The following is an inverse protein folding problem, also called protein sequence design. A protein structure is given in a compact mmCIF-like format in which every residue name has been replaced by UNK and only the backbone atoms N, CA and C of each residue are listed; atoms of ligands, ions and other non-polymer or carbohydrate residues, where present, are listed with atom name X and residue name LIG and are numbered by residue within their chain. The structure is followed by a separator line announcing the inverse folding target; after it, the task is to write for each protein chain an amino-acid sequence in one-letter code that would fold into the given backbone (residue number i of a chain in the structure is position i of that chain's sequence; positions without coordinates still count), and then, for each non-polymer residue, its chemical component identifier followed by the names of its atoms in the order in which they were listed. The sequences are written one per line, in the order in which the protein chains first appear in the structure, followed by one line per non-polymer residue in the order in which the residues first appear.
data_IF_911895965078
#
_entry.id   IF_911895965078
#
_cell.length_a   1.000
_cell.length_b   1.000
_cell.length_c   1.000
_cell.angle_alpha   90.00
_cell.angle_beta   90.00
_cell.angle_gamma   90.00
#
_symmetry.space_group_name_H-M   'P 1'
#
loop_
_entity.id
_entity.type
_entity.pdbx_description
1 polymer ?
#
# COMPACT_ATOMS: atom_id res chain seq x y z
N UNK A 1 1.91 -30.65 1.28
CA UNK A 1 0.46 -30.08 2.04
C UNK A 1 0.74 -28.20 0.91
N UNK A 2 -0.77 -27.53 0.76
CA UNK A 2 -0.70 -26.67 0.26
C UNK A 2 -1.11 -24.99 1.53
N UNK A 3 -0.86 -24.15 1.63
CA UNK A 3 -1.23 -23.11 2.45
C UNK A 3 -0.97 -21.84 1.42
N UNK A 4 -2.41 -20.49 2.03
CA UNK A 4 -2.20 -19.43 1.66
C UNK A 4 -2.09 -18.38 3.36
N UNK A 5 -1.64 -17.49 2.57
CA UNK A 5 -1.62 -16.57 3.33
C UNK A 5 -2.38 -15.37 3.02
N UNK A 6 -3.52 -14.87 3.90
CA UNK A 6 -4.08 -13.23 3.70
C UNK A 6 -3.33 -12.26 4.76
N UNK A 7 -3.02 -11.36 4.18
CA UNK A 7 -2.79 -10.06 5.02
C UNK A 7 -3.31 -8.63 4.57
N UNK A 8 -3.30 -7.40 5.15
CA UNK A 8 -3.52 -6.38 4.90
C UNK A 8 -2.56 -5.38 5.62
N UNK A 9 -1.91 -4.53 5.20
CA UNK A 9 -1.26 -3.32 5.93
C UNK A 9 -1.56 -3.14 7.07
N UNK A 10 -2.72 -2.67 6.96
CA UNK A 10 -3.34 -2.28 8.62
C UNK A 10 -4.62 -2.57 8.60
N UNK A 11 -5.24 -3.31 8.34
CA UNK A 11 -6.77 -3.54 8.53
C UNK A 11 -6.57 -5.38 9.63
N UNK A 12 -7.68 -5.57 10.23
CA UNK A 12 -7.17 -6.75 11.17
C UNK A 12 -8.03 -7.86 10.44
N UNK A 13 -6.79 -8.92 9.55
CA UNK A 13 -7.79 -9.90 8.71
C UNK A 13 -7.71 -11.36 9.43
N UNK A 14 -7.65 -11.44 11.00
CA UNK A 14 -7.51 -12.95 11.44
C UNK A 14 -8.84 -13.11 11.71
N UNK A 15 -10.21 -12.47 11.11
CA UNK A 15 -11.16 -13.01 10.75
C UNK A 15 -11.54 -13.02 9.75
N UNK A 16 -11.15 -13.30 8.41
CA UNK A 16 -10.70 -13.00 7.30
C UNK A 16 -12.17 -13.95 6.54
N UNK A 17 -13.18 -13.32 5.90
CA UNK A 17 -13.73 -14.16 5.27
C UNK A 17 -13.74 -15.58 4.60
N UNK A 18 -12.67 -15.61 3.73
CA UNK A 18 -11.77 -16.23 3.02
C UNK A 18 -11.18 -17.97 3.98
N UNK A 19 -11.73 -17.99 5.72
CA UNK A 19 -10.97 -19.14 6.18
C UNK A 19 -11.69 -20.16 6.47
N UNK A 20 -12.85 -20.05 6.68
CA UNK A 20 -13.74 -20.91 6.11
C UNK A 20 -14.01 -21.91 4.88
N UNK A 21 -14.51 -20.59 4.13
CA UNK A 21 -14.19 -21.44 3.09
C UNK A 21 -13.14 -21.98 2.50
N UNK A 22 -11.97 -21.56 2.37
CA UNK A 22 -10.49 -22.47 2.04
C UNK A 22 -10.13 -23.57 3.11
N UNK A 23 -10.40 -23.67 4.24
CA UNK A 23 -10.53 -24.89 5.42
C UNK A 23 -11.11 -25.68 4.77
N UNK A 24 -12.51 -25.85 4.57
CA UNK A 24 -13.34 -26.74 4.13
C UNK A 24 -13.31 -27.34 2.55
N UNK A 25 -11.88 -26.60 2.07
CA UNK A 25 -11.75 -27.24 0.56
C UNK A 25 -10.48 -28.02 0.97
N UNK A 26 -9.89 -28.06 1.79
CA UNK A 26 -8.25 -28.57 2.64
C UNK A 26 -6.88 -27.36 2.24
N UNK A 27 -7.54 -26.02 2.12
CA UNK A 27 -6.24 -25.31 1.95
C UNK A 27 -6.14 -24.86 3.04
N UNK A 28 -5.01 -24.71 3.80
CA UNK A 28 -4.79 -23.95 5.10
C UNK A 28 -4.60 -22.68 4.89
N UNK A 29 -5.47 -21.58 5.96
CA UNK A 29 -5.31 -20.58 5.66
C UNK A 29 -4.93 -19.79 6.98
N UNK A 30 -3.17 -19.25 6.93
CA UNK A 30 -3.12 -18.14 7.38
C UNK A 30 -3.58 -16.73 7.39
N UNK A 31 -4.37 -16.49 8.55
CA UNK A 31 -5.05 -15.15 8.38
C UNK A 31 -3.64 -14.16 9.80
N UNK A 32 -3.32 -13.30 8.81
CA UNK A 32 -2.07 -12.72 9.42
C UNK A 32 -2.41 -11.07 9.35
N UNK A 33 -2.03 -10.63 11.03
CA UNK A 33 -1.73 -9.40 10.98
C UNK A 33 -0.40 -8.66 10.59
N UNK A 34 -0.51 -7.61 10.18
CA UNK A 34 0.93 -6.70 10.35
C UNK A 34 1.04 -5.88 12.09
N UNK A 35 2.23 -5.96 12.06
CA UNK A 35 2.41 -4.87 13.10
C UNK A 35 2.33 -3.66 13.11
N UNK A 36 1.99 -3.10 11.87
CA UNK A 36 0.88 -1.83 12.02
C UNK A 36 -0.95 -2.23 11.81
N UNK A 37 -1.59 -3.25 12.26
CA UNK A 37 -3.13 -3.35 12.55
C UNK A 37 -3.68 -2.51 13.19
N UNK A 38 -4.63 -1.48 12.62
CA UNK A 38 -5.02 -0.65 12.78
C UNK A 38 -4.13 0.87 12.79
N UNK A 39 -3.04 1.08 12.57
CA UNK A 39 -2.14 1.91 12.62
C UNK A 39 -1.90 2.32 11.22
N UNK A 40 -2.38 3.26 10.67
CA UNK A 40 -1.90 3.93 9.26
C UNK A 40 -1.64 4.81 9.15
N UNK A 41 -0.94 5.97 10.19
CA UNK A 41 -0.12 6.97 10.32
C UNK A 41 1.29 6.64 10.66
N UNK A 42 2.01 5.34 10.72
CA UNK A 42 3.10 5.18 11.26
C UNK A 42 3.50 4.20 9.95
N UNK A 43 2.83 3.67 9.03
CA UNK A 43 2.48 2.29 8.21
C UNK A 43 4.12 2.63 7.18
N UNK A 44 4.76 1.51 7.34
CA UNK A 44 5.82 1.67 6.19
C UNK A 44 5.90 -0.18 6.01
N UNK A 45 5.96 -0.04 4.53
CA UNK A 45 5.36 -0.65 3.64
C UNK A 45 6.64 -2.01 3.88
N UNK A 46 7.69 -1.48 3.80
CA UNK A 46 9.22 -2.23 3.71
C UNK A 46 9.65 -2.59 4.86
N UNK A 47 8.47 -2.85 6.20
CA UNK A 47 8.96 -3.72 7.24
C UNK A 47 7.65 -4.36 7.40
N UNK A 48 5.99 -4.19 6.72
CA UNK A 48 4.99 -4.88 6.22
C UNK A 48 5.50 -6.17 5.95
N UNK A 49 5.95 -5.84 4.60
CA UNK A 49 6.91 -7.14 3.84
C UNK A 49 7.87 -8.34 4.41
N UNK A 50 8.82 -7.56 5.53
CA UNK A 50 9.31 -8.15 6.43
C UNK A 50 8.40 -9.32 7.43
N UNK A 51 6.93 -8.61 7.62
CA UNK A 51 6.10 -9.48 8.45
C UNK A 51 5.54 -10.49 7.59
N UNK A 52 5.31 -10.13 6.41
CA UNK A 52 4.59 -10.91 5.05
C UNK A 52 5.65 -12.85 5.05
N UNK A 53 6.75 -12.25 4.99
CA UNK A 53 8.18 -13.08 5.03
C UNK A 53 8.16 -13.90 6.45
N UNK A 54 7.55 -13.09 7.25
CA UNK A 54 8.15 -14.36 8.41
C UNK A 54 6.65 -15.42 8.43
N UNK A 55 5.79 -15.16 7.72
CA UNK A 55 4.47 -15.57 7.96
C UNK A 55 4.77 -17.00 6.72
N UNK A 56 5.27 -16.41 5.66
CA UNK A 56 6.03 -17.33 4.81
C UNK A 56 6.52 -18.44 4.95
N UNK A 57 8.22 -17.85 5.61
CA UNK A 57 9.22 -18.80 6.45
C UNK A 57 8.75 -19.92 7.40
N UNK A 58 7.37 -19.60 8.13
CA UNK A 58 6.88 -20.14 9.31
C UNK A 58 6.15 -21.27 8.36
N UNK A 59 5.49 -21.25 7.34
CA UNK A 59 4.73 -22.19 6.38
C UNK A 59 5.52 -23.06 5.79
N UNK A 60 6.77 -22.43 5.19
CA UNK A 60 7.62 -23.71 4.56
C UNK A 60 8.23 -24.46 5.92
N UNK A 61 9.23 -23.66 6.98
CA UNK A 61 9.42 -24.56 7.84
C UNK A 61 8.38 -25.61 8.16
N UNK A 62 7.14 -25.34 8.63
CA UNK A 62 6.17 -26.85 8.98
C UNK A 62 5.99 -27.47 7.78
N UNK A 63 6.44 -27.03 6.90
CA UNK A 63 6.67 -28.54 5.36
C UNK A 63 5.80 -27.98 4.41
N UNK A 64 5.22 -26.82 4.60
CA UNK A 64 4.53 -26.44 3.41
C UNK A 64 4.68 -26.65 2.02
N UNK A 65 4.29 -27.33 1.03
CA UNK A 65 5.24 -27.71 -0.54
C UNK A 65 4.98 -26.10 -1.25
N UNK A 66 3.70 -25.85 -0.88
CA UNK A 66 3.24 -24.81 -1.83
C UNK A 66 2.93 -23.89 -0.76
N UNK A 67 2.89 -22.33 -0.79
CA UNK A 67 2.69 -21.36 -0.28
C UNK A 67 2.16 -20.23 -1.33
N UNK A 68 1.15 -19.72 -0.92
CA UNK A 68 -0.07 -18.67 -1.87
C UNK A 68 -0.13 -17.62 -1.25
N UNK A 69 -0.03 -15.99 -1.84
CA UNK A 69 -0.57 -15.28 -1.07
C UNK A 69 -2.31 -14.69 -2.02
N UNK A 70 -2.58 -14.01 -0.86
CA UNK A 70 -4.30 -13.86 -1.57
C UNK A 70 -4.23 -12.58 -0.75
N UNK A 71 -3.80 -11.27 -1.72
CA UNK A 71 -4.45 -9.76 -1.41
C UNK A 71 -5.40 -9.54 -1.75
N UNK A 72 -6.31 -8.78 -0.71
CA UNK A 72 -7.52 -8.19 -1.00
C UNK A 72 -7.13 -6.76 -0.51
N UNK A 73 -8.02 -6.16 -1.30
CA UNK A 73 -8.22 -4.58 -1.73
C UNK A 73 -6.56 -3.93 -1.63
N UNK A 74 -6.05 -3.22 -0.44
CA UNK A 74 -4.76 -2.88 -0.04
C UNK A 74 -3.56 -4.12 0.30
N UNK A 75 -4.38 -5.33 0.18
CA UNK A 75 -3.52 -6.56 0.47
C UNK A 75 -3.27 -6.69 -0.86
N UNK A 76 -3.75 -6.56 -1.86
CA UNK A 76 -3.17 -7.16 -3.21
C UNK A 76 -1.76 -6.16 -4.01
N UNK A 77 -2.19 -5.04 -3.23
CA UNK A 77 -0.49 -4.23 -3.28
C UNK A 77 0.19 -4.85 -2.96
N UNK A 78 0.23 -5.08 -1.24
CA UNK A 78 1.32 -5.89 -0.47
C UNK A 78 1.82 -7.08 -1.04
N UNK A 79 0.95 -7.91 -1.47
CA UNK A 79 0.99 -9.12 -2.07
C UNK A 79 1.90 -9.19 -3.32
N UNK A 80 1.90 -7.91 -4.19
CA UNK A 80 2.35 -7.77 -5.66
C UNK A 80 3.83 -7.24 -5.41
N UNK A 81 3.57 -6.21 -4.04
CA UNK A 81 5.05 -5.83 -3.77
C UNK A 81 5.76 -6.63 -3.13
N UNK A 82 5.88 -7.10 -2.47
CA UNK A 82 6.52 -8.50 -1.60
C UNK A 82 6.83 -9.75 -2.27
N UNK A 83 5.96 -10.11 -3.65
CA UNK A 83 6.90 -11.01 -4.64
C UNK A 83 7.88 -9.62 -5.80
N UNK A 84 7.36 -9.12 -5.90
CA UNK A 84 8.45 -8.30 -6.67
C UNK A 84 10.16 -8.15 -5.88
N UNK A 85 9.87 -7.90 -4.73
CA UNK A 85 11.24 -7.90 -3.58
C UNK A 85 11.35 -9.09 -3.10
N UNK A 86 10.90 -9.79 -3.47
CA UNK A 86 11.45 -11.92 -2.89
C UNK A 86 11.90 -12.14 -4.41
N UNK A 87 11.73 -12.37 -5.32
CA UNK A 87 12.19 -12.21 -6.97
C UNK A 87 13.55 -11.22 -7.11
N UNK A 88 13.51 -9.78 -6.69
CA UNK A 88 14.50 -9.12 -7.04
C UNK A 88 14.84 -8.40 -5.68
N UNK A 89 15.57 -8.11 -4.84
CA UNK A 89 15.42 -7.07 -3.88
C UNK A 89 16.10 -5.90 -4.52
N UNK A 90 15.36 -4.95 -4.33
CA UNK A 90 15.52 -3.81 -5.07
C UNK A 90 15.60 -2.74 -3.73
N UNK A 91 15.07 -2.64 -2.50
CA UNK A 91 14.97 -2.00 -1.66
C UNK A 91 16.51 -1.53 -0.99
N UNK A 92 16.68 -0.87 -0.22
CA UNK A 92 17.57 -0.23 0.54
C UNK A 92 17.51 0.66 1.36
N UNK A 93 16.33 2.07 1.20
CA UNK A 93 15.74 2.82 2.17
C UNK A 93 14.09 2.85 2.18
N UNK A 94 13.96 3.64 3.03
CA UNK A 94 12.20 3.92 3.31
C UNK A 94 12.29 5.17 1.98
N UNK A 95 11.00 5.28 1.68
CA UNK A 95 10.80 7.03 1.11
C UNK A 95 10.98 7.94 2.19
N UNK A 96 11.34 7.83 2.96
CA UNK A 96 11.64 8.60 3.96
C UNK A 96 13.10 9.04 4.03
N UNK A 97 13.86 7.71 3.58
CA UNK A 97 15.86 7.71 3.23
C UNK A 97 15.83 6.87 4.62
N UNK A 98 15.03 6.63 5.22
CA UNK A 98 15.86 6.09 6.42
C UNK A 98 16.58 4.34 6.10
N UNK A 99 17.53 3.88 6.39
CA UNK A 99 18.00 1.98 5.96
C UNK A 99 16.81 1.25 6.39
N UNK A 100 16.97 0.47 5.55
CA UNK A 100 15.66 -0.69 5.40
C UNK A 100 16.63 -2.13 5.87
N UNK A 101 16.49 -2.87 6.89
CA UNK A 101 17.39 -4.21 6.73
C UNK A 101 16.64 -5.08 6.34
N UNK A 102 16.54 -5.54 5.40
CA UNK A 102 15.61 -6.94 4.39
C UNK A 102 17.43 -7.42 3.48
N UNK A 103 17.28 -8.62 3.74
CA UNK A 103 18.11 -9.65 3.24
C UNK A 103 17.25 -10.60 2.52
N UNK A 104 17.77 -11.24 1.42
CA UNK A 104 17.08 -12.00 0.38
C UNK A 104 15.94 -13.00 1.23
N UNK A 105 16.77 -13.83 2.31
CA UNK A 105 16.15 -15.13 3.38
C UNK A 105 15.39 -14.45 4.09
N UNK A 106 15.03 -13.09 4.33
CA UNK A 106 13.98 -12.52 5.00
C UNK A 106 12.67 -13.05 4.50
N UNK A 107 12.93 -12.56 2.87
CA UNK A 107 11.64 -12.48 1.81
C UNK A 107 11.84 -13.56 0.50
N UNK A 108 11.20 -15.09 0.94
CA UNK A 108 11.58 -16.42 0.53
C UNK A 108 10.19 -16.17 -0.82
N UNK A 109 10.04 -16.52 -1.90
CA UNK A 109 9.29 -16.35 -2.73
C UNK A 109 8.03 -17.33 -2.70
N UNK A 110 6.78 -17.04 -3.48
CA UNK A 110 6.03 -17.49 -2.73
C UNK A 110 5.22 -18.38 -4.25
N UNK A 111 4.53 -19.74 -4.15
CA UNK A 111 4.64 -20.24 -5.47
C UNK A 111 3.04 -19.73 -6.52
N UNK A 112 2.44 -18.64 -5.96
CA UNK A 112 1.84 -17.87 -6.66
C UNK A 112 0.94 -16.84 -5.35
N UNK A 113 0.34 -15.74 -6.62
CA UNK A 113 -0.60 -14.62 -5.46
C UNK A 113 -2.15 -14.40 -6.40
N UNK A 114 -3.02 -14.52 -5.47
CA UNK A 114 -4.00 -13.82 -6.07
C UNK A 114 -4.91 -12.62 -5.49
N UNK A 115 -4.78 -11.91 -6.38
CA UNK A 115 -5.49 -10.57 -6.83
C UNK A 115 -6.96 -9.97 -6.34
N UNK A 116 -7.68 -9.82 -5.33
CA UNK A 116 -8.84 -9.49 -5.24
C UNK A 116 -9.18 -7.74 -4.79
N UNK A 117 -9.97 -7.25 -5.81
CA UNK A 117 -10.77 -5.80 -5.90
C UNK A 117 -8.83 -4.68 -5.24
N UNK A 118 -7.76 -5.31 -6.55
CA UNK A 118 -6.36 -4.84 -6.55
C UNK A 118 -6.36 -3.19 -6.78
N UNK A 119 -5.71 -2.79 -5.80
CA UNK A 119 -5.60 -0.97 -6.56
C UNK A 119 -4.06 -0.88 -6.73
N UNK A 120 -3.44 0.01 -8.01
CA UNK A 120 -1.83 0.25 -7.46
C UNK A 120 -1.12 0.77 -6.75
N UNK A 121 -1.60 0.24 -5.83
CA UNK A 121 -0.71 1.10 -4.48
C UNK A 121 -0.90 1.96 -3.84
N UNK A 122 -0.68 2.14 -2.61
CA UNK A 122 -1.10 3.36 -1.62
C UNK A 122 -1.07 4.86 -2.35
N UNK A 123 -0.03 5.14 -2.74
CA UNK A 123 0.82 6.51 -3.16
C UNK A 123 -0.24 6.63 -4.68
N UNK A 124 -0.56 5.88 -5.44
CA UNK A 124 -1.62 6.28 -6.45
C UNK A 124 -3.20 6.46 -6.13
N UNK A 125 -3.14 5.69 -5.07
CA UNK A 125 -4.48 5.69 -4.64
C UNK A 125 -4.92 6.95 -3.77
N UNK A 126 -4.08 7.23 -3.27
CA UNK A 126 -4.12 8.85 -2.31
C UNK A 126 -4.08 9.77 -3.27
N UNK A 127 -3.27 9.90 -4.65
CA UNK A 127 -3.20 10.60 -5.55
C UNK A 127 -4.42 11.15 -6.02
N UNK A 128 -5.03 9.72 -6.92
CA UNK A 128 -6.20 9.92 -7.19
C UNK A 128 -7.33 10.22 -6.46
N UNK A 129 -7.58 10.73 -5.44
CA UNK A 129 -8.38 10.75 -3.84
C UNK A 129 -7.89 12.29 -3.93
N UNK A 130 -6.86 13.03 -3.96
CA UNK A 130 -6.78 14.35 -3.61
C UNK A 130 -7.83 15.35 -4.20
N UNK A 131 -8.37 16.03 -3.86
CA UNK A 131 -8.93 17.51 -4.48
C UNK A 131 -8.24 18.18 -4.84
N UNK A 132 -8.15 18.07 -6.47
CA UNK A 132 -7.32 18.92 -7.31
C UNK A 132 -7.46 20.40 -7.50
N UNK A 133 -8.74 20.88 -7.04
CA UNK A 133 -9.09 22.56 -6.44
C UNK A 133 -8.15 23.11 -5.83
N UNK A 134 -7.85 22.39 -5.00
CA UNK A 134 -6.60 23.03 -3.81
C UNK A 134 -5.45 23.30 -4.47
N UNK A 135 -5.16 24.64 -4.19
CA UNK A 135 -3.63 25.40 -4.90
C UNK A 135 -3.00 25.83 -3.90
N UNK A 136 -3.60 25.36 -2.47
CA UNK A 136 -2.30 26.06 -1.54
C UNK A 136 -2.27 25.55 -0.20
N UNK A 137 -1.38 24.38 -0.05
CA UNK A 137 -1.72 23.25 1.17
C UNK A 137 -1.64 24.34 2.44
N UNK A 138 -1.67 25.57 2.38
CA UNK A 138 -1.36 26.80 3.99
C UNK A 138 -2.68 27.06 4.10
N UNK A 139 -3.32 26.91 3.25
CA UNK A 139 -5.02 27.54 3.03
C UNK A 139 -5.97 26.84 2.30
N UNK A 140 -6.84 25.23 2.32
CA UNK A 140 -7.34 24.72 2.53
C UNK A 140 -9.05 25.41 1.41
N UNK A 141 -9.24 26.72 1.86
CA UNK A 141 -10.13 27.74 1.15
C UNK A 141 -9.43 28.22 -0.17
N UNK A 142 -8.28 27.80 -0.42
CA UNK A 142 -7.75 28.69 -1.63
C UNK A 142 -7.52 27.36 -2.83
N UNK A 143 -8.94 27.99 -3.37
CA UNK A 143 -8.98 26.92 -4.59
C UNK A 143 -9.37 27.43 -5.77
N UNK A 144 -9.00 26.34 -7.00
CA UNK A 144 -9.27 26.93 -8.54
C UNK A 144 -10.83 26.41 -8.60
N UNK A 145 -11.73 26.86 -8.50
CA UNK A 145 -12.91 26.82 -9.62
C UNK A 145 -13.26 25.97 -10.70
N UNK A 146 -12.14 26.07 -11.51
CA UNK A 146 -12.52 25.48 -12.80
C UNK A 146 -11.62 24.26 -12.44
N UNK A 147 -11.10 23.68 -11.12
CA UNK A 147 -10.60 22.09 -10.92
C UNK A 147 -12.13 21.64 -9.78
N UNK A 148 -12.66 22.06 -9.62
CA UNK A 148 -13.75 21.34 -8.59
C UNK A 148 -14.90 20.74 -9.45
N UNK A 149 -15.17 19.55 -8.96
CA UNK A 149 -15.29 18.17 -9.81
C UNK A 149 -17.12 18.33 -9.09
N UNK A 150 -17.33 19.08 -8.06
CA UNK A 150 -18.04 19.20 -7.39
C UNK A 150 -19.12 20.38 -7.65
N UNK A 151 -18.76 21.37 -8.79
CA UNK A 151 -19.19 22.92 -8.59
C UNK A 151 -20.93 22.29 -9.42
N UNK A 152 -21.35 23.09 -9.53
CA UNK A 152 -23.36 22.93 -8.93
C UNK A 152 -22.98 22.87 -10.70
N UNK A 153 -22.86 23.77 -11.92
CA UNK A 153 -22.85 23.72 -13.40
C UNK A 153 -22.15 22.53 -13.76
N UNK A 154 -21.30 21.12 -12.93
CA UNK A 154 -20.58 20.34 -13.68
C UNK A 154 -21.09 18.94 -12.98
N UNK A 155 -21.11 17.48 -13.83
CA UNK A 155 -21.68 16.54 -13.77
C UNK A 155 -21.11 15.68 -14.52
N UNK A 156 -20.95 14.11 -14.17
CA UNK A 156 -20.53 13.05 -14.94
C UNK A 156 -21.82 12.85 -15.88
N UNK A 157 -21.36 12.35 -17.44
CA UNK A 157 -19.35 12.16 -17.65
C UNK A 157 -18.70 13.53 -17.88
N UNK A 158 -17.45 13.71 -17.77
CA UNK A 158 -16.81 14.84 -17.56
C UNK A 158 -15.84 14.42 -18.75
N UNK A 159 -15.90 15.73 -19.80
CA UNK A 159 -15.12 15.56 -20.72
C UNK A 159 -13.31 15.24 -20.60
N UNK A 160 -13.14 14.28 -21.98
CA UNK A 160 -11.44 14.29 -21.48
C UNK A 160 -10.22 15.43 -21.02
N UNK A 161 -10.48 16.61 -21.68
CA UNK A 161 -9.61 17.66 -21.35
C UNK A 161 -9.90 17.55 -19.60
N UNK A 162 -11.21 17.88 -19.35
CA UNK A 162 -11.45 18.25 -17.46
C UNK A 162 -10.59 16.89 -16.83
N UNK A 163 -10.68 15.59 -17.11
CA UNK A 163 -9.85 14.75 -16.47
C UNK A 163 -8.49 14.66 -16.61
N UNK A 164 -8.27 14.78 -17.46
CA UNK A 164 -6.63 15.19 -17.77
C UNK A 164 -6.23 16.80 -16.68
N UNK A 165 -7.05 18.06 -17.03
CA UNK A 165 -6.41 18.78 -15.75
C UNK A 165 -6.57 18.05 -14.71
N UNK A 166 -7.59 17.93 -13.96
CA UNK A 166 -7.79 17.41 -12.66
C UNK A 166 -7.12 16.37 -12.34
N UNK A 167 -6.58 14.95 -13.14
CA UNK A 167 -5.44 14.47 -12.73
C UNK A 167 -3.82 15.06 -12.59
N UNK A 168 -3.94 15.84 -13.43
CA UNK A 168 -2.52 16.70 -13.51
C UNK A 168 -2.51 17.61 -12.19
N UNK A 169 -3.30 18.37 -11.86
CA UNK A 169 -3.48 18.67 -10.40
C UNK A 169 -3.31 18.39 -9.41
N UNK A 170 -4.40 17.19 -9.12
CA UNK A 170 -3.71 15.86 -8.53
C UNK A 170 -2.19 15.72 -7.86
N UNK A 171 -1.45 15.32 -9.17
CA UNK A 171 0.18 15.10 -9.74
C UNK A 171 0.72 16.18 -8.92
N UNK A 172 0.27 17.31 -9.26
CA UNK A 172 1.28 18.84 -8.82
C UNK A 172 0.83 18.71 -7.20
N UNK A 173 -0.61 18.61 -6.69
CA UNK A 173 -0.65 18.63 -5.32
C UNK A 173 0.10 17.52 -4.47
N UNK A 174 -0.08 16.26 -5.09
CA UNK A 174 0.62 15.27 -4.12
C UNK A 174 2.26 15.86 -4.54
N UNK A 175 2.99 16.25 -5.23
CA UNK A 175 4.24 16.60 -5.20
C UNK A 175 4.27 17.83 -4.35
N UNK A 176 3.56 18.72 -4.44
CA UNK A 176 3.49 19.74 -3.45
C UNK A 176 3.55 19.34 -1.45
N UNK A 177 2.40 18.37 -1.80
CA UNK A 177 2.51 17.80 -0.34
C UNK A 177 3.71 17.13 0.00
N UNK A 178 4.44 16.32 -1.05
CA UNK A 178 5.61 15.65 -0.83
C UNK A 178 6.75 16.39 -0.19
N UNK A 179 7.01 17.27 -1.35
CA UNK A 179 7.78 18.69 -1.10
C UNK A 179 8.37 19.43 0.47
N UNK A 180 6.63 19.18 0.81
CA UNK A 180 6.63 19.88 2.55
C UNK A 180 7.03 19.24 3.46
N UNK A 181 6.49 17.87 3.16
CA UNK A 181 7.08 16.82 4.17
C UNK A 181 8.76 16.64 4.11
N UNK A 182 8.49 16.46 3.12
CA UNK A 182 10.35 16.22 3.00
C UNK A 182 11.05 17.65 3.42
N UNK A 183 10.57 18.49 3.23
CA UNK A 183 11.33 20.11 3.76
C UNK A 183 11.07 19.68 5.42
N UNK A 184 9.52 19.44 5.69
CA UNK A 184 9.93 19.44 7.78
C UNK A 184 10.62 18.11 8.13
N UNK A 185 10.93 17.07 7.33
CA UNK A 185 11.59 15.88 8.16
C UNK A 185 12.76 16.13 8.25
N UNK A 186 13.63 17.30 7.09
CA UNK A 186 15.45 17.53 7.16
C UNK A 186 14.93 18.57 8.14
N UNK A 187 14.44 19.54 8.24
CA UNK A 187 14.43 20.16 9.07
C UNK A 187 14.34 19.78 10.55
N UNK A 188 13.11 19.05 10.78
CA UNK A 188 13.43 17.71 12.23
C UNK A 188 14.37 16.77 12.30
N UNK A 189 15.46 16.42 11.27
CA UNK A 189 16.64 15.80 11.60
C UNK A 189 17.78 16.81 11.93
N UNK A 190 17.63 18.00 11.39
CA UNK A 190 18.86 19.08 11.77
C UNK A 190 18.36 19.53 13.42
N UNK A 191 17.30 19.86 13.59
CA UNK A 191 17.05 19.94 15.48
C UNK A 191 17.30 19.44 16.14
N UNK A 192 17.12 18.00 15.95
CA UNK A 192 17.06 17.27 17.05
C UNK A 192 18.21 16.23 17.13
N UNK A 193 18.93 16.75 16.62
CA UNK A 193 20.85 16.25 16.66
C UNK A 193 21.46 17.27 17.34
#
# INVERSE_FOLDING_TARGET
KVAAIVMHPTSNFMGHYLVDPLAARGVDLLALNSRYVNNDSTLIMERVIQDLGAGVRMLRERGYAAVYLIGNSGGAALCAFYQAQAEDLTITDTPAGDPVSIEPAHLPPVDGIALNAAHLGRSQLLRDMLDASVIDESDPLAAAAALDIYAADRSPPFDDDFVQRVRTAQANRMDRITARVQARLAWLRETDS
#
